data_IF_196887051471
#
_entry.id   IF_196887051471
#
_cell.length_a   1.000
_cell.length_b   1.000
_cell.length_c   1.000
_cell.angle_alpha   90.00
_cell.angle_beta   90.00
_cell.angle_gamma   90.00
#
_symmetry.space_group_name_H-M   'P 1'
#
loop_
_entity.id
_entity.type
_entity.pdbx_description
1 polymer ?
#
# COMPACT_ATOMS: atom_id res chain seq x y z
N UNK A 1 -6.48 -18.38 13.60
CA UNK A 1 -7.01 -17.33 14.63
C UNK A 1 -7.60 -16.92 13.91
N UNK A 2 -9.23 -16.55 14.15
CA UNK A 2 -9.97 -15.70 13.24
C UNK A 2 -9.56 -14.10 13.48
N UNK A 3 -9.68 -13.60 12.67
CA UNK A 3 -9.61 -11.76 12.61
C UNK A 3 -10.04 -11.41 13.94
N UNK A 4 -11.13 -11.38 14.23
CA UNK A 4 -11.94 -10.74 15.22
C UNK A 4 -11.69 -11.28 16.43
N UNK A 5 -11.57 -12.49 16.72
CA UNK A 5 -10.74 -12.62 17.98
C UNK A 5 -9.47 -12.35 17.84
N UNK A 6 -8.07 -12.18 17.35
CA UNK A 6 -7.02 -11.47 17.29
C UNK A 6 -7.47 -9.92 17.70
N UNK A 7 -8.03 -9.22 16.96
CA UNK A 7 -8.33 -7.69 17.02
C UNK A 7 -9.73 -7.36 18.04
N UNK A 8 -10.72 -8.15 17.83
CA UNK A 8 -11.53 -7.89 19.26
C UNK A 8 -12.47 -6.44 19.14
N UNK A 9 -12.71 -5.92 20.11
CA UNK A 9 -13.12 -4.19 19.61
C UNK A 9 -12.44 -3.28 18.89
N UNK A 10 -11.35 -3.61 18.24
CA UNK A 10 -10.63 -2.95 16.94
C UNK A 10 -11.24 -3.58 15.98
N UNK A 11 -11.98 -4.49 15.59
CA UNK A 11 -12.31 -5.62 14.51
C UNK A 11 -13.91 -5.02 14.46
N UNK A 12 -14.65 -5.29 15.57
CA UNK A 12 -15.98 -5.10 15.60
C UNK A 12 -16.43 -3.43 15.54
N UNK A 13 -15.33 -2.47 16.02
CA UNK A 13 -16.23 -1.06 15.48
C UNK A 13 -15.49 -0.28 14.36
N UNK A 14 -14.65 -1.17 14.02
CA UNK A 14 -14.25 -0.70 12.25
C UNK A 14 -14.82 -0.47 11.18
N UNK A 15 -15.47 0.39 10.80
CA UNK A 15 -16.53 0.57 9.77
C UNK A 15 -15.89 0.61 8.42
N UNK A 16 -14.36 1.24 8.32
CA UNK A 16 -13.15 1.22 7.08
C UNK A 16 -13.10 -0.22 6.51
N UNK A 17 -13.20 -0.64 5.65
CA UNK A 17 -12.98 -1.99 4.86
C UNK A 17 -11.51 -2.12 4.74
N UNK A 18 -10.98 -0.98 4.44
CA UNK A 18 -9.11 -1.16 3.99
C UNK A 18 -8.69 -1.29 5.49
N UNK A 19 -9.51 -0.73 6.54
CA UNK A 19 -8.71 -1.43 7.73
C UNK A 19 -9.00 -2.86 8.08
N UNK A 20 -9.89 -3.24 7.91
CA UNK A 20 -10.32 -4.67 8.06
C UNK A 20 -9.48 -5.82 6.69
N UNK A 21 -9.37 -5.12 5.86
CA UNK A 21 -8.19 -6.37 5.13
C UNK A 21 -6.52 -5.81 5.86
N UNK A 22 -6.29 -4.83 6.01
CA UNK A 22 -5.15 -4.58 6.96
C UNK A 22 -4.97 -5.65 7.97
N UNK A 23 -5.89 -5.72 9.03
CA UNK A 23 -6.10 -6.52 10.17
C UNK A 23 -6.38 -7.98 9.82
N UNK A 24 -6.98 -8.20 8.74
CA UNK A 24 -7.25 -9.95 8.02
C UNK A 24 -5.54 -10.42 7.60
N UNK A 25 -5.02 -9.44 6.80
CA UNK A 25 -3.86 -9.80 6.19
C UNK A 25 -2.80 -9.78 7.50
N UNK A 26 -2.33 -9.14 8.74
CA UNK A 26 -1.57 -9.01 9.64
C UNK A 26 -1.95 -10.30 10.30
N UNK A 27 -3.36 -10.72 10.30
CA UNK A 27 -3.82 -11.89 11.21
C UNK A 27 -3.00 -13.25 10.32
N UNK A 28 -3.43 -13.18 9.10
CA UNK A 28 -2.85 -14.77 8.02
C UNK A 28 -1.15 -14.63 7.94
N UNK A 29 -0.82 -13.55 8.14
CA UNK A 29 0.94 -13.77 8.02
C UNK A 29 1.14 -13.38 9.77
N UNK A 30 0.96 -13.44 10.44
CA UNK A 30 1.47 -13.30 11.67
C UNK A 30 2.09 -11.82 11.78
N UNK A 31 2.02 -10.63 11.18
CA UNK A 31 3.05 -9.65 10.97
C UNK A 31 2.18 -8.72 10.92
N UNK A 32 2.57 -7.37 11.97
CA UNK A 32 2.10 -5.93 11.65
C UNK A 32 2.88 -5.04 10.63
N UNK A 33 4.15 -5.37 10.35
CA UNK A 33 5.22 -5.33 9.27
C UNK A 33 4.33 -4.10 8.63
N UNK A 34 4.97 -2.67 7.93
CA UNK A 34 4.69 -1.95 6.93
C UNK A 34 6.25 -1.63 6.28
N UNK A 35 6.71 -2.19 5.22
CA UNK A 35 7.64 -2.21 5.18
C UNK A 35 7.79 -0.55 3.98
N UNK A 36 8.87 0.21 4.32
CA UNK A 36 9.20 1.26 3.51
C UNK A 36 10.23 0.84 2.47
N UNK A 37 9.62 0.89 1.19
CA UNK A 37 10.29 0.27 0.15
C UNK A 37 11.02 1.62 -0.59
N UNK A 38 11.86 2.19 -0.33
CA UNK A 38 12.55 3.33 -0.75
C UNK A 38 13.49 3.18 -1.71
N UNK A 39 12.82 2.33 -2.89
CA UNK A 39 14.08 1.87 -3.89
C UNK A 39 13.95 2.81 -5.28
N UNK A 40 14.92 3.01 -6.32
CA UNK A 40 14.38 3.74 -7.72
C UNK A 40 14.51 2.53 -8.65
N UNK A 41 13.88 1.91 -8.76
CA UNK A 41 13.69 1.09 -10.23
C UNK A 41 12.07 0.06 -9.76
N UNK A 42 11.59 -0.21 -10.88
CA UNK A 42 10.49 -1.16 -10.37
C UNK A 42 10.64 -2.80 -10.82
N UNK A 43 12.13 -2.96 -11.03
CA UNK A 43 12.18 -4.13 -10.63
C UNK A 43 13.03 -4.77 -9.41
N UNK A 44 13.75 -3.64 -8.88
CA UNK A 44 13.83 -3.86 -6.90
C UNK A 44 12.94 -4.11 -6.42
N UNK A 45 11.77 -3.10 -6.78
CA UNK A 45 10.33 -3.25 -6.19
C UNK A 45 10.18 -4.78 -5.97
N UNK A 46 10.11 -5.01 -7.04
CA UNK A 46 9.37 -6.47 -7.66
C UNK A 46 9.92 -7.58 -6.50
N UNK A 47 11.35 -7.66 -7.31
CA UNK A 47 12.41 -8.70 -6.12
C UNK A 47 12.39 -8.43 -4.46
N UNK A 48 12.29 -6.98 -3.86
CA UNK A 48 11.67 -7.29 -2.66
C UNK A 48 10.91 -7.67 -2.08
N UNK A 49 9.81 -7.35 -2.72
CA UNK A 49 8.42 -7.98 -2.68
C UNK A 49 8.24 -9.45 -3.02
N UNK A 50 8.67 -10.23 -3.65
CA UNK A 50 8.91 -11.73 -3.74
C UNK A 50 9.45 -12.40 -2.76
N UNK A 51 10.34 -11.49 -2.14
CA UNK A 51 11.30 -11.83 -0.73
C UNK A 51 10.81 -12.04 0.29
N UNK A 52 10.20 -10.40 0.70
CA UNK A 52 9.44 -10.47 2.07
C UNK A 52 8.03 -10.21 1.70
N UNK A 53 7.56 -10.46 0.73
CA UNK A 53 5.70 -10.64 0.91
C UNK A 53 4.97 -11.23 1.91
N UNK A 54 5.87 -12.35 1.85
CA UNK A 54 5.15 -13.55 3.22
C UNK A 54 5.19 -12.63 4.57
N UNK A 55 6.39 -11.84 4.71
CA UNK A 55 6.42 -11.84 6.13
C UNK A 55 5.88 -10.18 6.09
N UNK A 56 5.23 -9.44 5.74
CA UNK A 56 5.02 -8.23 5.72
C UNK A 56 3.42 -8.01 5.32
N UNK A 57 2.98 -6.95 6.27
CA UNK A 57 1.06 -6.74 5.91
C UNK A 57 1.03 -5.62 4.78
N UNK A 58 1.79 -4.49 5.05
CA UNK A 58 1.87 -3.27 3.41
C UNK A 58 3.47 -3.18 3.35
N UNK A 59 3.06 -2.89 2.25
CA UNK A 59 4.32 -1.82 1.60
C UNK A 59 4.30 -0.61 0.82
N UNK A 60 5.06 0.79 1.81
CA UNK A 60 5.15 1.79 1.70
C UNK A 60 5.78 2.36 0.53
N UNK A 61 5.34 2.93 -0.80
CA UNK A 61 6.21 3.21 -1.74
C UNK A 61 6.09 4.88 -1.82
N UNK A 62 7.40 5.66 -2.37
CA UNK A 62 7.45 6.58 -2.91
C UNK A 62 7.38 6.48 -4.61
N UNK A 63 6.57 6.55 -5.17
CA UNK A 63 6.59 6.64 -7.05
C UNK A 63 7.19 7.39 -7.82
N UNK A 64 7.23 9.07 -6.89
CA UNK A 64 8.06 10.40 -6.89
C UNK A 64 9.67 9.89 -6.88
N UNK A 65 9.99 9.07 -6.41
CA UNK A 65 11.92 8.49 -6.39
C UNK A 65 11.57 7.69 -7.71
N UNK A 66 11.18 6.74 -8.47
CA UNK A 66 11.02 5.55 -9.48
C UNK A 66 11.38 6.16 -10.72
N UNK A 67 12.55 6.21 -11.10
CA UNK A 67 13.69 6.46 -11.84
C UNK A 67 13.14 6.33 -13.41
N UNK A 68 12.37 4.53 -13.22
CA UNK A 68 11.87 4.16 -14.79
C UNK A 68 10.06 3.88 -14.71
N UNK A 69 9.00 4.57 -14.11
CA UNK A 69 8.06 4.86 -13.81
C UNK A 69 7.16 4.52 -15.35
N UNK A 70 6.24 3.89 -15.59
CA UNK A 70 5.41 3.82 -16.48
C UNK A 70 4.19 3.21 -15.75
N UNK A 71 2.82 3.31 -16.28
CA UNK A 71 1.59 3.16 -15.91
C UNK A 71 1.79 1.27 -15.62
N UNK A 72 2.58 0.96 -17.06
CA UNK A 72 2.18 -0.91 -17.75
C UNK A 72 3.39 -1.36 -16.70
N UNK A 73 4.24 -0.48 -16.50
CA UNK A 73 5.51 -1.50 -15.59
C UNK A 73 5.21 -1.52 -14.09
N UNK A 74 4.38 -0.30 -13.65
CA UNK A 74 3.99 -0.16 -12.17
C UNK A 74 3.31 -1.55 -12.18
N UNK A 75 1.90 -1.53 -13.09
CA UNK A 75 1.31 -2.81 -12.87
C UNK A 75 1.73 -3.96 -12.25
N UNK A 76 3.21 -4.54 -12.45
CA UNK A 76 4.16 -5.63 -12.42
C UNK A 76 4.18 -5.85 -10.60
N UNK A 77 4.61 -3.98 -10.11
CA UNK A 77 4.26 -4.22 -8.65
C UNK A 77 3.14 -4.39 -8.33
N UNK A 78 1.81 -3.77 -8.43
CA UNK A 78 0.31 -3.90 -8.14
C UNK A 78 0.29 -5.83 -8.01
N UNK A 79 0.37 -5.99 -9.30
CA UNK A 79 0.24 -7.88 -9.04
C UNK A 79 1.01 -8.62 -8.08
N UNK A 80 2.34 -8.30 -8.24
CA UNK A 80 3.29 -8.70 -7.15
C UNK A 80 3.06 -8.67 -5.58
N UNK A 81 2.73 -7.47 -5.35
CA UNK A 81 1.92 -6.87 -4.21
C UNK A 81 0.28 -7.73 -3.79
N UNK A 82 -0.34 -7.90 -5.19
CA UNK A 82 -1.81 -8.34 -4.85
C UNK A 82 -1.56 -9.79 -4.43
N UNK A 83 -0.40 -10.47 -5.46
CA UNK A 83 -0.17 -12.04 -5.45
C UNK A 83 0.50 -12.61 -4.01
N UNK A 84 1.01 -11.67 -3.11
CA UNK A 84 1.25 -11.24 -1.65
C UNK A 84 0.47 -11.32 -1.23
N UNK A 85 -0.77 -10.77 -1.30
CA UNK A 85 -1.74 -10.18 -0.43
C UNK A 85 -1.36 -9.29 0.79
N UNK A 86 -0.45 -7.90 0.41
CA UNK A 86 -0.11 -6.45 0.68
C UNK A 86 -1.05 -5.68 0.21
N UNK A 87 -1.20 -4.33 0.84
CA UNK A 87 -1.59 -3.22 1.01
C UNK A 87 -0.46 -2.67 0.54
N UNK A 88 -0.71 -1.74 -0.63
CA UNK A 88 0.06 -0.29 -0.95
C UNK A 88 -0.42 0.68 -0.55
N UNK A 89 0.56 1.20 -0.24
CA UNK A 89 0.66 2.36 0.43
C UNK A 89 1.49 3.37 0.24
N UNK A 90 1.01 4.52 -0.78
CA UNK A 90 2.12 5.52 -0.98
C UNK A 90 2.08 6.78 -0.30
N UNK A 91 2.98 7.19 0.31
CA UNK A 91 2.91 8.02 0.92
C UNK A 91 3.51 9.11 0.49
N UNK A 92 2.49 9.76 -0.28
CA UNK A 92 2.86 10.78 -0.92
C UNK A 92 2.47 12.32 -0.07
N UNK A 93 2.06 12.25 0.99
CA UNK A 93 1.74 13.53 2.51
C UNK A 93 1.32 14.55 1.14
N UNK A 94 0.24 14.69 0.63
CA UNK A 94 -0.79 15.28 0.44
C UNK A 94 -0.88 16.77 0.71
N UNK A 95 -0.50 17.95 0.35
CA UNK A 95 -0.67 19.17 1.21
C UNK A 95 -1.43 19.95 0.99
N UNK A 96 -2.57 20.03 -0.15
CA UNK A 96 -3.15 20.76 -0.59
C UNK A 96 -4.91 20.81 -0.39
N UNK A 97 -5.37 21.40 -1.16
CA UNK A 97 -7.11 21.60 -0.60
C UNK A 97 -7.60 20.60 -1.35
N UNK A 98 -8.99 19.94 -1.14
CA UNK A 98 -9.47 18.60 -1.76
C UNK A 98 -9.62 18.75 -3.76
N UNK A 99 -9.84 19.87 -4.28
CA UNK A 99 -9.69 20.08 -5.47
C UNK A 99 -8.23 19.78 -6.28
N UNK A 100 -7.31 20.14 -5.31
CA UNK A 100 -5.96 20.13 -5.91
C UNK A 100 -5.46 18.76 -5.70
N UNK A 101 -5.50 18.22 -4.66
CA UNK A 101 -5.42 16.82 -4.38
C UNK A 101 -5.90 15.59 -4.84
N UNK A 102 -7.21 16.57 -5.31
CA UNK A 102 -7.97 15.09 -6.42
C UNK A 102 -7.66 14.81 -7.63
N UNK A 103 -6.87 16.50 -7.92
CA UNK A 103 -6.44 16.10 -9.85
C UNK A 103 -5.19 15.64 -9.09
N UNK A 104 -3.98 15.86 -8.12
CA UNK A 104 -3.04 15.34 -7.52
C UNK A 104 -2.72 13.58 -7.81
N UNK A 105 -3.75 13.19 -7.34
CA UNK A 105 -4.12 11.91 -7.17
C UNK A 105 -4.01 11.51 -8.42
N UNK A 106 -4.45 12.17 -9.68
CA UNK A 106 -5.12 11.56 -10.78
C UNK A 106 -4.01 11.95 -12.44
N UNK A 107 -3.27 12.28 -11.61
CA UNK A 107 -1.75 12.83 -12.31
C UNK A 107 -1.43 11.74 -12.96
N UNK A 108 0.38 12.26 -13.46
CA UNK A 108 1.23 11.19 -13.99
C UNK A 108 1.11 9.82 -13.40
N UNK A 109 0.80 9.86 -11.91
CA UNK A 109 1.52 8.33 -11.39
C UNK A 109 0.03 7.86 -11.12
N UNK A 110 -1.07 8.50 -11.23
CA UNK A 110 -2.66 8.17 -11.26
C UNK A 110 -2.49 7.21 -9.95
N UNK A 111 -2.04 7.87 -8.61
CA UNK A 111 -1.70 6.96 -7.57
C UNK A 111 -3.29 6.42 -6.44
N UNK A 112 -4.66 7.23 -7.37
CA UNK A 112 -6.14 6.53 -6.99
C UNK A 112 -5.94 4.89 -7.23
N UNK A 113 -5.96 4.91 -8.65
CA UNK A 113 -5.96 3.72 -9.35
C UNK A 113 -5.39 2.58 -9.02
N UNK A 114 -4.10 2.37 -7.91
CA UNK A 114 -3.69 1.53 -7.78
C UNK A 114 -3.18 1.33 -6.20
N UNK A 115 -3.02 2.48 -5.49
CA UNK A 115 -2.44 2.47 -4.00
C UNK A 115 -4.04 2.26 -3.20
N UNK A 116 -3.92 1.73 -1.86
CA UNK A 116 -4.66 1.18 -0.85
C UNK A 116 -5.25 2.37 -0.20
N UNK A 117 -3.93 3.17 0.50
CA UNK A 117 -3.14 4.24 1.41
C UNK A 117 -2.69 5.06 0.95
N UNK A 118 -3.07 6.36 0.95
CA UNK A 118 -2.02 7.43 1.08
C UNK A 118 -2.17 8.49 1.76
N UNK A 119 -1.09 9.38 2.69
CA UNK A 119 -1.13 10.02 3.41
C UNK A 119 -1.75 11.46 3.33
N UNK A 120 -1.98 12.23 3.96
CA UNK A 120 -1.86 14.08 3.90
C UNK A 120 -1.41 14.83 4.91
N UNK A 121 -1.10 15.83 5.13
CA UNK A 121 -1.32 16.79 6.00
C UNK A 121 -2.72 17.41 6.29
N UNK A 122 -2.53 17.67 7.96
CA UNK A 122 -3.89 18.32 8.37
C UNK A 122 -3.28 20.44 7.79
#
# INVERSE_FOLDING_TARGET
MQPDEVWGTRWRSCANPIAHRFMETACEKQSLVCLAADLRTIDELVNLVNEVGPYIAALKTHVDIVEDFSTENWLKLVEAAAENSLLLFEDRKFADIGGISQKQMAGVYDIRSWSDIVTAHR
#
